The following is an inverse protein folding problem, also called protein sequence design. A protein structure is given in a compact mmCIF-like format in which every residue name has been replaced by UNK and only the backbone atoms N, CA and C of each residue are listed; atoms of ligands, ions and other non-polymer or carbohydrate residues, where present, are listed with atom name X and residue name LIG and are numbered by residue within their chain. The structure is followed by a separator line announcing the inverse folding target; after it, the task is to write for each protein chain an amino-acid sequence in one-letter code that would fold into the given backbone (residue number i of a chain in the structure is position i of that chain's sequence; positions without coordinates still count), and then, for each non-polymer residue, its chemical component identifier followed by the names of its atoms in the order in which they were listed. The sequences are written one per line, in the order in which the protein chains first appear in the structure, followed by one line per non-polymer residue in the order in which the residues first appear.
data_IF_038060154073
#
_entry.id   IF_038060154073
#
_cell.length_a   1.000
_cell.length_b   1.000
_cell.length_c   1.000
_cell.angle_alpha   90.00
_cell.angle_beta   90.00
_cell.angle_gamma   90.00
#
_symmetry.space_group_name_H-M   'P 1'
#
loop_
_entity.id
_entity.type
_entity.pdbx_description
1 polymer ?
#
# COMPACT_ATOMS: atom_id res chain seq x y z
N UNK A 1 62.50 -14.61 70.87
CA UNK A 1 61.63 -13.24 70.31
C UNK A 1 60.98 -13.16 68.88
N UNK A 2 59.87 -13.70 69.30
CA UNK A 2 59.16 -14.15 67.78
C UNK A 2 58.41 -13.38 66.97
N UNK A 3 58.54 -12.18 66.12
CA UNK A 3 57.88 -11.14 65.44
C UNK A 3 56.58 -12.08 64.92
N UNK A 4 55.42 -11.69 65.30
CA UNK A 4 54.20 -11.59 64.42
C UNK A 4 53.91 -10.28 63.63
N UNK A 5 54.03 -10.79 62.28
CA UNK A 5 53.39 -9.99 61.15
C UNK A 5 52.08 -9.97 60.92
N UNK A 6 51.60 -8.96 60.75
CA UNK A 6 50.13 -8.58 60.55
C UNK A 6 49.52 -8.29 59.10
N UNK A 7 49.65 -9.16 58.27
CA UNK A 7 48.97 -8.67 57.02
C UNK A 7 47.51 -7.95 57.13
N UNK A 8 47.22 -6.46 56.62
CA UNK A 8 46.01 -5.96 56.33
C UNK A 8 45.51 -6.44 54.90
N UNK A 9 44.75 -7.19 54.56
CA UNK A 9 43.79 -7.13 53.34
C UNK A 9 42.99 -6.16 53.20
N UNK A 10 43.61 -4.88 52.30
CA UNK A 10 42.93 -4.04 51.39
C UNK A 10 41.93 -4.76 50.01
N UNK A 11 40.23 -4.52 50.87
CA UNK A 11 39.72 -4.73 49.79
C UNK A 11 38.77 -3.92 48.86
N UNK A 12 39.69 -4.01 47.54
CA UNK A 12 39.33 -3.07 46.31
C UNK A 12 37.42 -3.21 45.74
N UNK A 13 36.66 -1.89 46.19
CA UNK A 13 35.07 -1.69 45.81
C UNK A 13 35.78 -1.64 43.95
N UNK A 14 35.06 -2.24 43.58
CA UNK A 14 34.56 -1.71 42.13
C UNK A 14 33.52 -1.33 42.26
N UNK A 15 32.58 -0.26 41.97
CA UNK A 15 31.77 0.35 41.62
C UNK A 15 30.80 -0.36 40.59
N UNK A 16 29.87 -1.01 40.78
CA UNK A 16 28.97 -1.44 39.76
C UNK A 16 28.29 -0.61 38.94
N UNK A 17 28.39 0.06 38.02
CA UNK A 17 27.51 1.14 37.40
C UNK A 17 26.46 0.51 36.67
N UNK A 18 25.38 0.62 37.46
CA UNK A 18 24.11 -0.05 37.03
C UNK A 18 23.65 1.06 35.69
N UNK A 19 23.44 0.35 34.54
CA UNK A 19 23.01 1.02 32.98
C UNK A 19 21.97 0.94 33.92
N UNK A 20 20.91 2.47 33.92
CA UNK A 20 19.84 2.50 34.20
C UNK A 20 19.72 2.22 32.39
N UNK A 21 19.05 1.13 32.09
CA UNK A 21 18.36 0.83 30.76
C UNK A 21 17.08 1.66 30.64
N UNK A 22 17.12 2.74 29.69
CA UNK A 22 15.80 2.96 29.28
C UNK A 22 14.13 2.19 28.86
N UNK A 23 13.37 2.14 30.13
CA UNK A 23 12.61 1.22 29.25
C UNK A 23 12.15 1.09 27.70
N UNK A 24 12.46 0.67 27.18
CA UNK A 24 12.55 -0.09 25.67
C UNK A 24 10.97 0.77 25.19
N UNK A 25 10.94 1.40 24.03
CA UNK A 25 9.52 2.40 23.95
C UNK A 25 8.85 1.10 23.44
N UNK A 26 7.67 1.04 23.47
CA UNK A 26 6.85 0.58 22.58
C UNK A 26 6.99 0.68 21.19
N UNK A 27 6.62 -0.74 20.34
CA UNK A 27 6.54 -0.52 18.46
C UNK A 27 5.12 0.15 18.08
N UNK A 28 5.73 1.32 17.24
CA UNK A 28 4.54 2.27 16.82
C UNK A 28 4.37 2.16 15.21
N UNK A 29 3.23 2.10 15.06
CA UNK A 29 3.37 2.28 13.19
C UNK A 29 4.48 3.37 12.93
N UNK A 30 4.34 2.44 11.88
CA UNK A 30 6.21 3.42 10.80
C UNK A 30 7.16 3.06 11.66
N UNK A 31 7.37 2.50 12.36
CA UNK A 31 8.68 2.09 13.03
C UNK A 31 9.57 1.00 12.04
N UNK A 32 10.98 1.48 11.87
CA UNK A 32 11.59 0.77 10.90
C UNK A 32 11.85 -0.69 12.01
N UNK A 33 11.85 -1.74 11.40
CA UNK A 33 12.18 -2.70 12.19
C UNK A 33 13.04 -3.75 11.14
N UNK A 34 13.57 -2.97 9.65
CA UNK A 34 15.04 -3.53 9.58
C UNK A 34 14.97 -2.44 7.82
N UNK A 35 16.18 -1.87 8.04
CA UNK A 35 16.62 -1.61 6.26
C UNK A 35 17.45 -1.89 5.74
N UNK A 36 17.41 -2.71 4.44
CA UNK A 36 18.73 -2.93 3.75
C UNK A 36 18.91 -2.02 2.80
N UNK A 37 20.21 -1.77 2.44
CA UNK A 37 20.30 -1.77 1.04
C UNK A 37 19.80 -2.38 -0.10
N UNK A 38 19.23 -2.13 -0.64
CA UNK A 38 19.09 -2.94 -2.27
C UNK A 38 19.24 -2.34 -3.89
N UNK A 39 19.27 -2.81 -4.54
CA UNK A 39 19.39 -2.87 -6.23
C UNK A 39 18.38 -2.47 -6.78
N UNK A 40 17.76 -1.34 -6.91
CA UNK A 40 16.79 -1.53 -8.37
C UNK A 40 17.03 -1.70 -9.64
N UNK A 41 16.50 -2.75 -10.37
CA UNK A 41 16.65 -2.70 -11.63
C UNK A 41 15.23 -2.29 -12.63
N UNK A 42 16.13 -1.46 -14.09
CA UNK A 42 14.83 -1.33 -14.76
C UNK A 42 14.24 -2.67 -15.91
N UNK A 43 14.71 -3.35 -16.16
CA UNK A 43 14.54 -4.54 -16.60
C UNK A 43 14.90 -6.28 -16.19
N UNK A 44 14.11 -7.21 -16.33
CA UNK A 44 14.98 -8.32 -16.37
C UNK A 44 16.69 -8.63 -16.49
N UNK A 45 16.98 -9.58 -15.87
CA UNK A 45 18.37 -9.91 -16.36
C UNK A 45 19.54 -9.34 -15.29
N UNK A 46 19.25 -7.91 -14.46
CA UNK A 46 19.94 -7.40 -13.81
C UNK A 46 20.70 -6.40 -14.40
N UNK A 47 20.89 -5.82 -15.65
CA UNK A 47 21.68 -5.41 -16.90
C UNK A 47 21.87 -3.72 -16.23
N UNK A 48 20.32 -2.92 -16.19
CA UNK A 48 20.36 -1.60 -16.01
C UNK A 48 19.99 -1.34 -14.44
N UNK A 49 20.67 -0.97 -13.90
CA UNK A 49 20.45 -0.10 -11.93
C UNK A 49 19.84 1.09 -12.40
N UNK A 50 18.57 1.47 -11.36
CA UNK A 50 17.88 2.53 -11.47
C UNK A 50 18.85 3.25 -10.50
N UNK A 51 19.36 4.41 -10.83
CA UNK A 51 20.73 5.78 -10.23
C UNK A 51 19.99 6.20 -9.21
N UNK A 52 19.28 5.44 -8.29
CA UNK A 52 19.05 5.85 -6.52
C UNK A 52 19.90 5.16 -5.57
N UNK A 53 19.71 5.60 -4.46
CA UNK A 53 19.80 4.85 -2.95
C UNK A 53 18.32 4.02 -2.73
N UNK A 54 18.46 2.58 -2.86
CA UNK A 54 17.64 1.72 -2.55
C UNK A 54 17.80 1.20 -1.13
N UNK A 55 16.37 0.67 -0.16
CA UNK A 55 16.23 0.15 0.86
C UNK A 55 15.25 -0.42 0.54
N UNK A 56 15.34 -2.09 1.19
CA UNK A 56 14.33 -3.05 1.45
C UNK A 56 14.09 -2.82 2.66
N UNK A 57 12.96 -2.22 3.04
CA UNK A 57 12.44 -1.70 4.33
C UNK A 57 11.28 -2.69 4.66
N UNK A 58 11.72 -3.16 6.07
CA UNK A 58 10.44 -3.77 6.90
C UNK A 58 10.03 -2.54 8.07
N UNK A 59 8.73 -2.61 8.37
CA UNK A 59 8.33 -1.51 9.00
C UNK A 59 7.21 -2.02 9.50
N UNK A 60 6.36 -1.23 11.04
CA UNK A 60 5.30 -1.94 11.17
C UNK A 60 4.56 -0.69 10.87
N UNK A 61 3.19 -1.42 10.58
CA UNK A 61 2.09 -1.02 10.49
C UNK A 61 0.56 -1.72 11.34
N UNK A 62 -0.31 -1.23 10.74
CA UNK A 62 -1.97 -1.46 11.54
C UNK A 62 -2.98 -2.23 10.56
N UNK A 63 -2.65 -3.42 10.92
CA UNK A 63 -3.93 -4.13 10.05
C UNK A 63 -5.28 -3.81 10.31
N UNK A 64 -6.46 -4.77 9.42
CA UNK A 64 -7.79 -3.89 9.56
C UNK A 64 -8.69 -4.17 10.73
N UNK A 65 -8.45 -4.66 11.52
CA UNK A 65 -8.62 -4.79 12.95
C UNK A 65 -7.72 -4.38 13.98
N UNK A 66 -7.04 -3.44 13.72
CA UNK A 66 -6.51 -2.59 14.67
C UNK A 66 -4.68 -3.83 15.23
N UNK A 67 -4.81 -4.47 14.91
CA UNK A 67 -3.13 -5.04 15.27
C UNK A 67 -1.81 -4.79 14.67
N UNK A 68 -1.34 -4.81 15.32
CA UNK A 68 0.26 -4.40 15.39
C UNK A 68 0.70 -5.24 13.77
N UNK A 69 1.33 -4.79 12.97
CA UNK A 69 1.70 -6.31 11.49
C UNK A 69 3.40 -5.90 11.11
N UNK A 70 3.93 -6.53 10.93
CA UNK A 70 5.44 -5.74 9.84
C UNK A 70 4.61 -5.73 8.65
N UNK A 71 4.82 -4.89 7.30
CA UNK A 71 4.76 -4.97 6.36
C UNK A 71 6.58 -4.72 5.79
N UNK A 72 6.53 -5.33 4.30
CA UNK A 72 7.59 -5.02 3.46
C UNK A 72 7.02 -3.99 2.57
N UNK A 73 8.30 -3.13 2.25
CA UNK A 73 8.54 -1.99 1.03
C UNK A 73 9.82 -1.72 0.57
N UNK A 74 10.07 -1.01 -0.50
CA UNK A 74 11.33 -0.59 -0.83
C UNK A 74 11.13 1.13 -0.81
N UNK A 75 12.05 1.86 -0.22
CA UNK A 75 12.32 3.16 -0.57
C UNK A 75 13.17 3.54 -1.72
N UNK A 76 13.00 4.62 -2.64
CA UNK A 76 14.04 4.95 -3.42
C UNK A 76 14.53 6.49 -2.89
N UNK A 77 15.37 6.88 -2.96
CA UNK A 77 15.48 8.03 -2.86
C UNK A 77 16.83 8.26 -3.90
N UNK A 78 16.73 9.60 -4.68
CA UNK A 78 17.15 10.22 -5.95
C UNK A 78 18.64 10.62 -5.09
N UNK A 79 19.83 10.46 -5.94
CA UNK A 79 21.32 10.27 -5.18
C UNK A 79 21.88 11.94 -5.30
N UNK A 80 21.20 12.50 -6.56
CA UNK A 80 21.54 14.25 -6.37
C UNK A 80 20.38 14.65 -4.83
N UNK A 81 21.06 15.78 -4.01
CA UNK A 81 20.43 16.47 -3.64
C UNK A 81 19.38 16.97 -3.93
N UNK A 82 18.20 17.28 -3.38
CA UNK A 82 17.21 17.77 -3.56
C UNK A 82 17.08 19.75 -3.23
N UNK A 83 17.22 20.82 -4.69
CA UNK A 83 17.54 22.23 -4.07
C UNK A 83 16.43 22.60 -3.08
N UNK A 84 14.95 22.29 -2.89
CA UNK A 84 14.48 23.30 -2.69
C UNK A 84 13.90 23.04 -1.12
N UNK A 85 14.65 22.78 -0.16
CA UNK A 85 14.32 22.15 0.82
C UNK A 85 14.34 20.74 1.33
N UNK A 86 13.16 20.56 2.35
CA UNK A 86 12.87 19.35 2.72
C UNK A 86 12.47 18.27 1.60
N UNK A 87 13.64 17.17 1.17
CA UNK A 87 12.75 16.83 -0.21
C UNK A 87 11.35 15.91 0.35
N UNK A 88 10.59 16.05 -0.85
CA UNK A 88 9.03 15.48 -1.13
C UNK A 88 8.95 13.97 -0.69
N UNK A 89 8.16 13.43 -0.42
CA UNK A 89 8.06 11.65 -0.07
C UNK A 89 6.52 11.51 -0.85
N UNK A 90 6.85 10.55 -2.01
CA UNK A 90 5.35 10.01 -2.58
C UNK A 90 5.28 8.58 -1.78
N UNK A 91 3.75 8.43 -1.47
CA UNK A 91 3.71 6.75 -1.01
C UNK A 91 3.20 6.36 -2.28
N UNK A 92 4.11 5.77 -2.32
CA UNK A 92 3.69 5.11 -4.52
C UNK A 92 2.24 3.93 -3.49
N UNK A 93 0.99 3.72 -3.75
CA UNK A 93 0.57 2.56 -3.67
C UNK A 93 0.25 1.92 -4.70
N UNK A 94 0.52 0.58 -4.28
CA UNK A 94 0.83 -0.47 -5.72
C UNK A 94 -0.67 -0.84 -6.04
N UNK A 95 -1.00 -0.89 -7.42
CA UNK A 95 -1.64 -2.07 -7.98
C UNK A 95 -1.20 -3.50 -7.58
N UNK A 96 -2.57 -4.04 -8.18
CA UNK A 96 -2.27 -5.80 -8.12
C UNK A 96 -1.10 -6.20 -8.64
N UNK A 97 -0.38 -6.72 -7.94
CA UNK A 97 0.81 -8.03 -8.24
C UNK A 97 0.29 -9.59 -7.80
N UNK A 98 -0.63 -9.78 -6.88
CA UNK A 98 -1.00 -11.28 -7.20
C UNK A 98 -1.10 -11.60 -5.35
N UNK A 99 -1.15 -12.60 -4.51
CA UNK A 99 -1.48 -13.00 -3.58
C UNK A 99 0.40 -13.67 -3.22
N UNK A 100 0.63 -14.19 -3.82
CA UNK A 100 2.20 -14.84 -3.45
C UNK A 100 3.31 -13.74 -2.90
N UNK A 101 3.89 -14.15 -2.19
CA UNK A 101 5.32 -13.47 -1.81
C UNK A 101 6.29 -13.01 -3.26
N UNK A 102 6.31 -14.24 -3.48
CA UNK A 102 7.11 -14.24 -5.28
C UNK A 102 7.26 -12.78 -5.61
N UNK A 103 5.75 -12.38 -6.25
CA UNK A 103 4.87 -11.07 -6.35
C UNK A 103 5.52 -9.85 -6.04
N UNK A 104 5.71 -10.10 -4.41
CA UNK A 104 5.67 -8.69 -4.29
C UNK A 104 6.73 -7.66 -4.75
N UNK A 105 5.78 -5.81 -4.92
CA UNK A 105 6.96 -5.46 -5.47
C UNK A 105 8.24 -5.07 -5.23
N UNK A 106 8.85 -5.19 -4.00
CA UNK A 106 9.63 -5.09 -3.86
C UNK A 106 10.87 -6.14 -4.17
N UNK A 107 10.34 -7.44 -4.43
CA UNK A 107 10.75 -8.48 -4.69
C UNK A 107 11.04 -8.06 -6.53
N UNK A 108 9.86 -7.71 -6.79
CA UNK A 108 9.90 -7.63 -8.26
C UNK A 108 10.68 -6.71 -8.72
N UNK A 109 10.86 -5.38 -8.21
CA UNK A 109 12.03 -4.31 -8.11
C UNK A 109 13.89 -5.00 -8.10
N UNK A 110 13.65 -5.56 -6.99
CA UNK A 110 14.82 -6.22 -7.65
C UNK A 110 15.33 -6.82 -8.44
N UNK A 111 14.40 -7.65 -9.08
CA UNK A 111 14.58 -8.66 -10.32
C UNK A 111 14.19 -8.05 -11.43
N UNK A 112 14.25 -6.45 -11.54
CA UNK A 112 13.66 -5.95 -12.72
C UNK A 112 12.49 -5.77 -12.77
N UNK A 113 11.55 -6.55 -12.44
CA UNK A 113 10.15 -6.70 -13.13
C UNK A 113 8.48 -5.65 -12.28
N UNK A 114 9.39 -5.14 -11.98
CA UNK A 114 8.19 -4.35 -11.22
C UNK A 114 7.21 -3.06 -12.80
N UNK A 115 6.21 -3.37 -12.65
CA UNK A 115 5.37 -3.06 -13.93
C UNK A 115 5.21 -1.31 -13.54
N UNK A 116 5.15 -0.60 -12.75
CA UNK A 116 4.72 0.61 -12.43
C UNK A 116 6.39 1.23 -12.08
N UNK A 117 7.48 0.48 -12.41
CA UNK A 117 8.66 1.70 -12.47
C UNK A 117 8.55 2.52 -13.20
N UNK A 118 8.18 2.76 -14.39
CA UNK A 118 8.06 3.49 -15.10
C UNK A 118 7.04 4.77 -14.56
N UNK A 119 6.19 4.76 -13.80
CA UNK A 119 5.57 5.69 -13.17
C UNK A 119 6.59 6.33 -12.09
N UNK A 120 6.69 5.44 -11.14
CA UNK A 120 7.87 6.00 -10.20
C UNK A 120 9.35 6.38 -10.67
N UNK A 121 9.49 6.01 -11.83
CA UNK A 121 10.67 7.06 -12.44
C UNK A 121 10.16 8.54 -12.45
N UNK A 122 9.10 8.79 -13.11
CA UNK A 122 8.76 10.10 -13.11
C UNK A 122 8.93 11.04 -12.16
N UNK A 123 8.47 10.41 -10.64
CA UNK A 123 8.58 11.23 -9.66
C UNK A 123 9.72 10.99 -9.68
N UNK A 124 10.86 9.92 -9.38
CA UNK A 124 12.38 10.12 -9.17
C UNK A 124 13.06 11.20 -10.10
N UNK A 125 12.54 11.19 -11.20
CA UNK A 125 13.23 12.49 -11.92
C UNK A 125 12.94 13.83 -11.43
N UNK A 126 12.01 13.95 -10.66
CA UNK A 126 11.76 15.31 -10.15
C UNK A 126 12.45 15.67 -9.08
N UNK A 127 13.03 14.59 -8.58
CA UNK A 127 13.88 14.62 -7.33
C UNK A 127 13.23 14.16 -6.13
N UNK A 128 11.82 13.78 -6.23
CA UNK A 128 11.06 13.54 -4.70
C UNK A 128 12.07 11.64 -4.78
N UNK A 129 11.63 11.82 -3.57
CA UNK A 129 11.94 10.23 -2.25
C UNK A 129 10.35 9.25 -3.28
N UNK A 130 10.31 8.32 -3.05
CA UNK A 130 9.19 7.10 -3.07
C UNK A 130 9.44 6.08 -1.68
N UNK A 131 8.22 5.85 -1.32
CA UNK A 131 8.27 4.68 -0.53
C UNK A 131 7.12 4.30 -0.94
N UNK A 132 7.29 2.73 -1.45
CA UNK A 132 6.74 1.89 -1.92
C UNK A 132 6.45 0.83 -1.20
N UNK A 133 5.21 0.57 -0.54
CA UNK A 133 4.63 -0.49 -0.09
C UNK A 133 4.57 -2.07 -0.58
N UNK A 134 4.34 -3.41 -0.13
CA UNK A 134 4.04 -3.86 -0.66
C UNK A 134 2.55 -4.75 0.14
N UNK A 135 2.18 -3.90 0.90
CA UNK A 135 1.22 -4.32 1.87
C UNK A 135 1.03 -5.60 2.77
N UNK A 136 0.34 -5.22 4.04
CA UNK A 136 0.25 -6.84 4.66
C UNK A 136 0.00 -7.75 4.24
N UNK A 137 0.53 -8.71 4.28
CA UNK A 137 0.63 -10.19 4.23
C UNK A 137 1.24 -10.60 2.76
N UNK A 138 2.11 -9.35 1.95
CA UNK A 138 2.66 -9.62 0.64
C UNK A 138 4.20 -9.37 0.95
N UNK A 139 5.02 -10.32 0.46
CA UNK A 139 6.48 -10.32 0.55
C UNK A 139 7.06 -10.20 2.38
N UNK A 140 6.01 -10.87 3.54
CA UNK A 140 6.24 -10.80 4.40
C UNK A 140 5.14 -12.32 4.81
N UNK A 141 5.22 -13.09 6.29
CA UNK A 141 5.05 -14.02 6.53
C UNK A 141 3.19 -13.96 6.65
N UNK A 142 2.68 -14.77 6.92
CA UNK A 142 0.75 -14.64 6.20
C UNK A 142 0.40 -14.93 4.76
N UNK A 143 -0.78 -14.52 4.68
CA UNK A 143 -1.66 -14.59 3.79
C UNK A 143 -1.87 -12.96 3.41
N UNK A 144 -1.20 -12.23 2.57
CA UNK A 144 -2.00 -11.36 1.67
C UNK A 144 -3.31 -10.78 1.78
N UNK A 145 -3.57 -9.97 2.60
CA UNK A 145 -4.92 -9.45 2.40
C UNK A 145 -5.59 -8.79 1.51
N UNK A 146 -5.34 -8.96 0.36
CA UNK A 146 -5.44 -8.03 -0.74
C UNK A 146 -7.11 -7.73 -0.36
N UNK A 147 -7.18 -6.49 -1.22
CA UNK A 147 -8.25 -5.20 -1.30
C UNK A 147 -8.73 -4.70 0.45
N UNK A 148 -8.35 -5.45 1.18
CA UNK A 148 -8.33 -5.08 2.89
C UNK A 148 -8.07 -3.31 3.16
N UNK A 149 -9.06 -2.28 2.47
CA UNK A 149 -8.62 -0.97 2.16
C UNK A 149 -8.30 -0.08 3.93
N UNK A 150 -8.35 -0.51 4.57
CA UNK A 150 -8.41 0.08 6.14
C UNK A 150 -7.02 -0.64 6.48
N UNK A 151 -6.56 -2.00 5.91
CA UNK A 151 -5.13 -2.10 6.34
C UNK A 151 -3.98 -1.51 4.92
N UNK A 152 -4.63 -1.57 4.36
CA UNK A 152 -3.82 -0.81 3.45
C UNK A 152 -3.43 0.72 3.14
N UNK A 153 -4.38 1.30 3.59
CA UNK A 153 -4.58 2.52 3.81
C UNK A 153 -3.27 2.79 5.06
N UNK A 154 -3.38 2.18 6.22
CA UNK A 154 -2.61 2.39 7.41
C UNK A 154 -0.77 1.99 6.85
N UNK A 155 -0.76 0.80 5.51
CA UNK A 155 0.33 0.70 5.27
C UNK A 155 1.22 1.56 4.05
N UNK A 156 0.17 2.07 3.15
CA UNK A 156 0.86 3.47 2.79
C UNK A 156 1.08 4.49 3.55
N UNK A 157 0.49 5.17 4.35
CA UNK A 157 0.88 6.06 5.49
C UNK A 157 1.94 5.80 6.47
N UNK A 158 2.15 4.49 6.98
CA UNK A 158 3.18 4.16 7.41
C UNK A 158 4.68 3.61 6.53
N UNK A 159 4.39 3.63 5.42
CA UNK A 159 5.55 3.47 4.71
C UNK A 159 6.21 5.03 4.74
N UNK A 160 5.34 5.65 4.28
CA UNK A 160 6.25 7.22 4.10
C UNK A 160 6.66 7.60 5.64
N UNK A 161 5.96 7.14 6.89
CA UNK A 161 6.35 7.46 8.07
C UNK A 161 8.07 6.45 7.76
N UNK A 162 8.02 5.54 8.42
CA UNK A 162 9.11 4.78 7.92
C UNK A 162 10.55 4.88 6.73
N UNK A 163 10.10 5.70 6.29
CA UNK A 163 10.98 6.34 4.94
C UNK A 163 11.53 7.57 5.46
N UNK A 164 10.77 8.26 6.46
CA UNK A 164 11.97 9.23 7.49
C UNK A 164 12.73 8.76 8.36
N UNK A 165 12.37 7.74 8.72
CA UNK A 165 13.16 6.66 10.20
C UNK A 165 14.02 5.68 9.25
N UNK A 166 14.47 5.73 8.06
CA UNK A 166 15.56 5.06 7.54
C UNK A 166 16.56 5.62 7.44
N UNK A 167 17.78 5.12 8.73
CA UNK A 167 19.39 6.05 8.84
C UNK A 167 19.84 5.75 7.04
N UNK A 168 20.35 6.94 6.92
CA UNK A 168 21.18 7.30 5.89
C UNK A 168 20.38 7.83 4.50
N UNK A 169 18.56 8.01 4.89
CA UNK A 169 17.48 8.37 3.97
C UNK A 169 17.77 10.00 3.56
N UNK A 170 17.88 10.54 4.54
CA UNK A 170 18.35 12.39 4.44
C UNK A 170 16.79 12.90 4.61
N UNK A 171 15.46 11.99 4.57
CA UNK A 171 14.22 12.32 4.46
C UNK A 171 13.55 13.15 6.17
N UNK A 172 13.23 13.78 5.98
CA UNK A 172 12.77 14.55 7.28
C UNK A 172 11.37 13.67 7.13
N UNK A 173 10.47 14.27 8.62
CA UNK A 173 9.68 14.24 8.71
C UNK A 173 8.80 15.37 8.46
N UNK A 174 9.55 16.67 8.43
CA UNK A 174 8.47 17.73 7.87
C UNK A 174 8.28 17.83 6.23
N UNK A 175 8.93 16.64 6.11
CA UNK A 175 8.74 16.93 3.77
C UNK A 175 7.08 17.01 3.47
N UNK A 176 7.25 17.42 2.37
CA UNK A 176 5.62 17.50 2.00
C UNK A 176 5.07 15.83 1.32
N UNK A 177 4.24 15.51 1.68
CA UNK A 177 3.66 14.25 1.06
C UNK A 177 3.06 14.48 0.12
N UNK A 178 2.68 13.55 -0.88
CA UNK A 178 2.15 13.12 -1.99
C UNK A 178 1.55 11.52 -1.45
N UNK A 179 0.09 11.05 -1.79
CA UNK A 179 0.20 9.61 -2.35
C UNK A 179 -0.30 9.23 -3.44
N UNK A 180 -0.07 8.24 -4.17
CA UNK A 180 -0.82 7.87 -5.64
C UNK A 180 -0.81 6.01 -5.71
N UNK A 181 -2.20 6.41 -6.49
CA UNK A 181 -2.02 4.80 -7.13
C UNK A 181 -2.95 4.55 -7.63
N UNK A 182 -3.77 3.67 -8.80
CA UNK A 182 -3.97 3.37 -9.06
C UNK A 182 -4.65 1.61 -9.36
N UNK A 183 -5.79 1.92 -9.65
CA UNK A 183 -6.59 -0.01 -9.46
C UNK A 183 -6.45 -0.60 -7.84
N UNK A 184 -6.29 -1.49 -7.72
CA UNK A 184 -6.33 -1.84 -6.34
C UNK A 184 -5.24 -0.28 -5.60
N UNK A 185 -4.37 -0.17 -5.71
CA UNK A 185 -3.32 1.64 -5.31
C UNK A 185 -4.41 2.42 -5.76
N UNK A 186 -5.57 2.48 -6.10
CA UNK A 186 -6.15 3.70 -6.28
C UNK A 186 -7.10 3.45 -5.35
N UNK A 187 -7.33 1.95 -4.85
CA UNK A 187 -8.43 2.58 -3.58
C UNK A 187 -7.21 2.51 -2.47
N UNK A 188 -6.41 2.08 -2.09
CA UNK A 188 -5.33 2.25 -1.32
C UNK A 188 -5.34 3.73 -0.73
N UNK A 189 -4.85 4.51 -1.87
CA UNK A 189 -4.76 5.89 -2.25
C UNK A 189 -5.41 6.59 -1.35
N UNK A 190 -6.96 6.13 -2.41
CA UNK A 190 -8.34 6.55 -1.32
C UNK A 190 -8.63 6.34 0.12
N UNK A 191 -8.18 5.22 0.87
CA UNK A 191 -8.30 4.89 2.03
C UNK A 191 -7.01 5.73 2.78
N UNK A 192 -6.06 5.88 2.28
CA UNK A 192 -4.88 6.86 2.92
C UNK A 192 -5.32 8.04 3.02
N UNK A 193 -5.75 8.76 2.02
CA UNK A 193 -6.53 9.79 1.78
C UNK A 193 -7.22 9.90 3.08
N UNK A 194 -8.47 9.22 3.43
CA UNK A 194 -9.66 9.41 4.42
C UNK A 194 -8.98 9.14 5.64
N UNK A 195 -7.72 8.32 5.80
CA UNK A 195 -7.35 7.59 7.71
C UNK A 195 -6.41 8.85 7.77
N UNK A 196 -5.76 9.27 6.99
CA UNK A 196 -4.63 10.26 7.47
C UNK A 196 -4.97 11.40 8.54
N UNK A 197 -6.53 12.08 8.60
CA UNK A 197 -7.04 12.91 9.75
C UNK A 197 -6.45 12.56 10.69
N UNK A 198 -7.37 11.02 11.30
CA UNK A 198 -7.30 10.35 12.49
C UNK A 198 -5.96 9.61 12.86
N UNK A 199 -5.47 8.55 11.87
CA UNK A 199 -4.42 8.12 11.86
C UNK A 199 -2.48 8.23 11.80
N UNK A 200 -2.92 9.26 10.90
CA UNK A 200 -1.50 10.08 10.42
C UNK A 200 -1.38 11.62 10.66
N UNK A 201 -1.97 12.23 11.04
CA UNK A 201 -1.94 13.78 11.26
C UNK A 201 -1.00 14.27 11.72
N UNK A 202 0.27 13.63 11.56
CA UNK A 202 1.44 14.37 11.65
C UNK A 202 2.22 14.37 10.15
N UNK A 203 1.56 13.91 9.38
CA UNK A 203 2.24 13.43 7.63
C UNK A 203 1.58 15.09 6.95
N UNK A 204 2.23 15.53 5.93
CA UNK A 204 2.47 16.89 5.71
C UNK A 204 1.84 16.41 4.60
N UNK A 205 0.45 16.18 4.35
CA UNK A 205 0.00 15.20 3.25
C UNK A 205 -0.65 16.43 2.41
N UNK A 206 0.16 16.56 1.26
CA UNK A 206 -0.56 17.75 0.16
C UNK A 206 -1.71 17.68 -1.50
N UNK A 207 -1.74 16.40 -0.90
CA UNK A 207 -3.04 15.94 -2.25
C UNK A 207 -2.73 14.68 -2.38
N UNK A 208 -3.70 13.79 -2.95
CA UNK A 208 -3.60 12.06 -3.58
C UNK A 208 -3.88 12.36 -4.89
N UNK A 209 -3.42 11.37 -5.52
CA UNK A 209 -4.46 10.98 -6.78
C UNK A 209 -4.19 9.52 -7.06
N UNK A 210 -5.71 9.22 -7.12
CA UNK A 210 -6.40 7.65 -7.11
C UNK A 210 -6.69 7.55 -8.15
N UNK A 211 -6.14 6.21 -9.18
CA UNK A 211 -6.83 6.27 -10.23
C UNK A 211 -7.64 4.98 -10.43
N UNK A 212 -8.88 4.66 -11.45
CA UNK A 212 -9.28 3.08 -11.86
C UNK A 212 -10.07 2.81 -10.06
N UNK A 213 -10.65 3.37 -9.32
CA UNK A 213 -10.29 3.44 -7.93
C UNK A 213 -11.74 2.40 -7.91
N UNK A 214 -11.41 1.11 -7.35
CA UNK A 214 -12.53 0.28 -7.09
C UNK A 214 -13.07 0.42 -5.58
N UNK A 215 -13.84 1.67 -5.98
CA UNK A 215 -14.31 2.03 -4.82
C UNK A 215 -15.78 1.43 -3.84
N UNK A 216 -16.09 0.20 -4.31
CA UNK A 216 -17.40 -0.55 -4.02
C UNK A 216 -17.47 -1.37 -4.20
N UNK A 217 -16.67 -2.55 -3.89
CA UNK A 217 -16.20 -4.15 -3.69
C UNK A 217 -17.41 -4.93 -3.99
N UNK A 218 -18.77 -5.02 -3.89
CA UNK A 218 -19.71 -5.41 -3.78
C UNK A 218 -19.82 -5.10 -5.05
N UNK A 219 -20.10 -3.88 -6.04
CA UNK A 219 -20.38 -3.50 -7.01
C UNK A 219 -19.51 -4.38 -7.93
N UNK A 220 -17.90 -3.86 -7.78
CA UNK A 220 -16.84 -4.54 -8.66
C UNK A 220 -16.48 -6.20 -8.71
N UNK A 221 -17.38 -6.83 -7.80
CA UNK A 221 -17.27 -8.42 -7.40
C UNK A 221 -18.68 -8.76 -8.23
N UNK A 222 -19.75 -8.55 -8.17
CA UNK A 222 -20.81 -8.60 -8.94
C UNK A 222 -20.16 -8.64 -10.23
N UNK A 223 -19.59 -7.15 -10.76
CA UNK A 223 -19.45 -6.73 -11.89
C UNK A 223 -18.50 -7.84 -13.07
N UNK A 224 -17.58 -8.64 -11.82
CA UNK A 224 -16.74 -9.92 -12.33
C UNK A 224 -17.04 -11.16 -12.47
N UNK A 225 -18.23 -11.44 -11.96
CA UNK A 225 -18.95 -12.42 -11.85
C UNK A 225 -19.20 -13.28 -13.20
N UNK A 226 -18.30 -14.01 -13.79
CA UNK A 226 -18.38 -14.56 -14.76
C UNK A 226 -17.56 -13.75 -15.93
N UNK A 227 -17.38 -12.80 -16.10
CA UNK A 227 -16.05 -12.33 -16.64
C UNK A 227 -14.59 -12.69 -16.70
N UNK A 228 -13.63 -12.15 -17.86
CA UNK A 228 -12.66 -12.71 -18.37
C UNK A 228 -11.57 -12.45 -16.74
N UNK A 229 -11.83 -11.18 -16.02
CA UNK A 229 -11.13 -11.20 -15.05
C UNK A 229 -11.86 -11.14 -13.73
N UNK A 230 -12.73 -12.28 -13.86
CA UNK A 230 -13.06 -13.40 -11.88
C UNK A 230 -12.03 -13.72 -11.59
N UNK A 231 -10.81 -14.08 -11.69
CA UNK A 231 -9.74 -13.95 -10.73
C UNK A 231 -9.22 -12.84 -9.90
N UNK A 232 -9.59 -11.66 -10.12
CA UNK A 232 -9.58 -10.81 -9.01
C UNK A 232 -10.41 -10.58 -8.01
N UNK A 233 -11.66 -10.84 -8.17
CA UNK A 233 -12.37 -11.00 -7.52
C UNK A 233 -12.73 -12.12 -6.73
N UNK A 234 -12.14 -13.24 -6.91
CA UNK A 234 -11.80 -14.69 -6.36
C UNK A 234 -10.71 -14.41 -5.44
N UNK A 235 -9.72 -13.64 -5.98
CA UNK A 235 -8.37 -13.47 -4.62
C UNK A 235 -8.81 -12.49 -3.77
N UNK A 236 -9.73 -11.07 -4.00
CA UNK A 236 -10.07 -10.33 -3.15
C UNK A 236 -11.15 -10.99 -2.28
N UNK A 237 -11.72 -12.07 -2.42
CA UNK A 237 -12.46 -13.02 -1.52
C UNK A 237 -10.87 -13.80 -0.38
N UNK A 238 -9.82 -14.64 -0.83
CA UNK A 238 -8.92 -14.52 -0.27
C UNK A 238 -8.43 -13.85 0.54
N UNK A 239 -7.89 -12.78 0.14
CA UNK A 239 -7.65 -11.43 1.02
C UNK A 239 -8.79 -11.02 2.50
N UNK A 240 -9.60 -10.81 1.86
CA UNK A 240 -11.05 -10.73 3.01
C UNK A 240 -10.74 -11.57 3.84
N UNK A 241 -11.41 -12.72 3.77
CA UNK A 241 -11.18 -13.83 4.59
C UNK A 241 -9.68 -13.97 5.62
N UNK A 242 -8.21 -13.60 4.65
CA UNK A 242 -7.49 -13.50 5.61
C UNK A 242 -7.23 -11.95 6.12
N UNK A 243 -7.85 -11.23 6.14
CA UNK A 243 -8.49 -9.70 6.42
C UNK A 243 -9.45 -9.98 7.97
N UNK A 244 -10.13 -11.19 7.68
CA UNK A 244 -11.42 -10.63 8.75
C UNK A 244 -11.66 -12.20 8.72
N UNK A 245 -10.97 -13.17 10.08
CA UNK A 245 -11.10 -14.56 9.70
C UNK A 245 -12.43 -15.14 10.06
N UNK A 246 -13.32 -14.42 10.63
CA UNK A 246 -14.94 -14.42 11.28
C UNK A 246 -15.37 -14.99 9.82
N UNK A 247 -14.89 -14.42 8.61
CA UNK A 247 -15.55 -14.92 7.04
C UNK A 247 -15.78 -16.33 6.79
N UNK A 248 -14.17 -17.00 7.41
CA UNK A 248 -14.40 -18.11 7.10
C UNK A 248 -14.72 -18.75 5.86
N UNK A 249 -13.83 -17.94 4.66
CA UNK A 249 -14.40 -18.39 3.29
C UNK A 249 -14.26 -20.18 3.36
N UNK A 250 -13.20 -21.12 3.50
CA UNK A 250 -12.94 -22.22 3.42
C UNK A 250 -14.52 -23.30 3.68
N UNK A 251 -15.00 -22.85 5.17
CA UNK A 251 -16.14 -23.70 4.92
C UNK A 251 -17.45 -23.27 3.82
N UNK A 252 -17.27 -22.28 3.43
CA UNK A 252 -18.63 -22.39 2.45
C UNK A 252 -17.90 -22.57 0.81
N UNK A 253 -17.12 -22.69 0.74
CA UNK A 253 -16.21 -23.50 -0.23
C UNK A 253 -17.06 -25.09 -0.81
N UNK A 254 -17.03 -24.79 -2.27
CA UNK A 254 -17.13 -26.57 -2.27
C UNK A 254 -15.66 -27.10 -2.59
N UNK A 255 -15.62 -28.51 -3.05
CA UNK A 255 -14.60 -28.99 -3.57
C UNK A 255 -13.23 -28.06 -4.43
N UNK A 256 -14.20 -28.19 -5.40
CA UNK A 256 -13.31 -27.17 -6.21
C UNK A 256 -13.01 -26.05 -6.53
N UNK A 257 -13.87 -25.09 -5.44
CA UNK A 257 -13.67 -24.04 -5.20
C UNK A 257 -12.12 -23.61 -4.00
N UNK A 258 -12.25 -24.32 -2.68
CA UNK A 258 -11.50 -25.47 -2.27
C UNK A 258 -9.98 -25.26 -3.37
N UNK A 259 -9.76 -26.22 -4.32
CA UNK A 259 -8.42 -26.60 -4.46
C UNK A 259 -7.85 -25.12 -5.10
N UNK A 260 -9.25 -24.56 -6.00
CA UNK A 260 -8.76 -23.09 -7.11
C UNK A 260 -8.24 -21.78 -6.28
N UNK A 261 -9.07 -21.65 -4.90
CA UNK A 261 -8.80 -20.68 -3.91
C UNK A 261 -7.17 -20.91 -3.59
N UNK A 262 -6.93 -22.19 -3.07
CA UNK A 262 -5.78 -22.60 -2.26
C UNK A 262 -4.88 -22.46 -3.11
N UNK A 263 -5.04 -23.09 -5.12
CA UNK A 263 -3.91 -22.87 -5.91
C UNK A 263 -3.88 -21.34 -6.28
N UNK A 264 -4.68 -20.47 -5.99
CA UNK A 264 -4.70 -19.20 -6.15
C UNK A 264 -3.80 -18.24 -4.83
N UNK A 265 -4.07 -18.64 -3.82
CA UNK A 265 -3.21 -17.82 -2.77
C UNK A 265 -2.00 -17.67 -2.97
N UNK A 266 -1.41 -18.35 -3.48
CA UNK A 266 0.18 -18.12 -3.94
C UNK A 266 0.46 -17.25 -5.73
N UNK A 267 -0.84 -17.10 -5.96
CA UNK A 267 -0.39 -17.10 -7.36
C UNK A 267 -0.12 -15.16 -7.72
N UNK A 268 0.87 -15.14 -8.49
CA UNK A 268 0.93 -14.03 -9.19
C UNK A 268 -0.19 -13.35 -9.84
N UNK A 269 -0.82 -12.06 -10.04
CA UNK A 269 -1.40 -11.54 -10.87
C UNK A 269 -1.60 -11.65 -12.56
N UNK A 270 -1.18 -12.30 -12.89
CA UNK A 270 -1.35 -12.87 -14.32
C UNK A 270 -1.68 -14.54 -14.31
N UNK A 271 -1.31 -15.01 -13.52
CA UNK A 271 -1.70 -16.21 -13.11
C UNK A 271 -3.04 -16.68 -12.94
N UNK A 272 -3.59 -16.03 -11.97
CA UNK A 272 -5.45 -15.50 -11.97
C UNK A 272 -6.12 -15.50 -13.13
N UNK A 273 -5.66 -15.34 -14.14
CA UNK A 273 -6.29 -15.32 -15.34
C UNK A 273 -6.89 -17.29 -15.32
N UNK A 274 -5.99 -17.86 -14.72
CA UNK A 274 -6.78 -19.01 -15.02
C UNK A 274 -8.15 -19.43 -14.41
N UNK A 275 -8.59 -18.52 -13.81
CA UNK A 275 -9.94 -18.19 -13.30
C UNK A 275 -10.90 -17.81 -14.01
N UNK A 276 -10.56 -17.43 -15.20
CA UNK A 276 -11.11 -16.51 -16.20
C UNK A 276 -12.36 -16.95 -16.22
N UNK A 277 -13.92 -16.68 -16.68
CA UNK A 277 -15.07 -17.21 -17.00
C UNK A 277 -15.99 -17.90 -15.86
N UNK A 278 -15.20 -17.93 -14.51
CA UNK A 278 -15.72 -18.62 -13.93
C UNK A 278 -16.68 -17.57 -12.89
N UNK A 279 -17.64 -18.21 -12.06
CA UNK A 279 -18.63 -17.12 -11.33
C UNK A 279 -18.40 -18.01 -9.53
N UNK A 280 -19.14 -16.93 -8.73
CA UNK A 280 -19.22 -17.37 -7.66
C UNK A 280 -19.60 -18.68 -7.10
N UNK A 281 -21.09 -18.68 -8.24
CA UNK A 281 -21.51 -20.68 -8.38
C UNK A 281 -20.73 -21.28 -8.46
N UNK A 282 -19.52 -21.57 -9.07
CA UNK A 282 -18.61 -22.40 -9.45
C UNK A 282 -17.85 -22.23 -8.22
N UNK A 283 -17.25 -21.93 -7.25
CA UNK A 283 -16.77 -21.92 -6.23
C UNK A 283 -17.39 -22.44 -5.20
N UNK A 284 -18.49 -22.15 -4.39
CA UNK A 284 -19.52 -22.30 -3.49
C UNK A 284 -21.07 -22.26 -3.57
N UNK A 285 -21.54 -24.20 -2.82
CA UNK A 285 -22.99 -23.87 -3.13
C UNK A 285 -23.50 -22.62 -2.45
N UNK A 286 -23.10 -21.73 -1.81
CA UNK A 286 -24.20 -20.33 -1.04
C UNK A 286 -23.62 -19.34 -1.91
N UNK A 287 -24.58 -18.07 -1.49
CA UNK A 287 -24.22 -17.29 -1.84
C UNK A 287 -23.26 -16.33 -0.97
N UNK A 288 -21.78 -16.25 -1.56
CA UNK A 288 -20.86 -15.74 -0.57
C UNK A 288 -21.38 -14.11 -0.53
N UNK A 289 -21.53 -13.54 -2.15
CA UNK A 289 -21.28 -11.99 -1.78
C UNK A 289 -23.06 -11.19 -0.60
N UNK A 290 -23.81 -12.55 -0.57
CA UNK A 290 -24.54 -11.51 -0.08
C UNK A 290 -25.12 -12.19 1.43
N UNK A 291 -24.14 -13.02 2.07
CA UNK A 291 -24.32 -13.28 3.01
C UNK A 291 -24.21 -11.88 3.97
N UNK A 292 -24.50 -12.21 5.77
CA UNK A 292 -24.40 -11.17 6.35
C UNK A 292 -23.02 -10.53 6.70
N UNK A 293 -22.25 -11.54 7.00
CA UNK A 293 -20.35 -11.32 7.47
C UNK A 293 -19.80 -10.94 6.32
N UNK A 294 -20.12 -11.16 4.86
CA UNK A 294 -19.06 -10.50 4.04
C UNK A 294 -20.02 -9.13 3.71
N UNK A 295 -21.08 -8.79 3.83
CA UNK A 295 -21.92 -7.68 3.30
C UNK A 295 -21.13 -6.54 4.28
N UNK A 296 -21.01 -6.76 5.51
CA UNK A 296 -20.90 -5.92 6.84
C UNK A 296 -19.31 -5.35 6.57
N UNK A 297 -18.27 -6.53 6.19
CA UNK A 297 -17.07 -5.74 5.77
C UNK A 297 -16.81 -5.54 4.65
N UNK A 298 -17.27 -5.70 3.74
CA UNK A 298 -17.46 -5.08 1.88
C UNK A 298 -18.03 -3.64 2.29
N UNK A 299 -18.80 -3.29 3.22
CA UNK A 299 -19.56 -1.77 3.59
C UNK A 299 -18.30 -1.12 4.33
N UNK A 300 -18.05 -2.19 5.34
CA UNK A 300 -17.06 -1.17 5.91
C UNK A 300 -15.86 -0.94 5.67
N UNK A 301 -15.77 -1.26 4.61
CA UNK A 301 -14.01 -1.28 3.29
C UNK A 301 -14.21 -0.50 2.35
N UNK A 302 -15.99 -0.15 2.06
CA UNK A 302 -16.05 1.15 0.79
C UNK A 302 -16.08 2.22 0.99
N UNK A 303 -15.14 3.25 -0.08
CA UNK A 303 -15.00 4.29 0.38
C UNK A 303 -15.72 5.22 -0.27
N UNK A 304 -15.82 6.68 0.17
CA UNK A 304 -16.85 7.70 0.28
C UNK A 304 -17.57 8.10 1.60
N UNK A 305 -17.22 7.76 2.47
CA UNK A 305 -18.03 7.83 3.60
C UNK A 305 -17.12 8.46 4.81
N UNK A 306 -15.81 8.68 4.46
CA UNK A 306 -15.24 9.56 4.97
C UNK A 306 -14.81 10.60 3.71
N UNK A 307 -14.61 11.61 4.74
CA UNK A 307 -13.99 13.08 3.51
C UNK A 307 -12.43 13.14 3.43
N UNK A 308 -11.64 12.83 2.56
CA UNK A 308 -10.48 13.04 2.62
C UNK A 308 -10.23 14.71 2.96
N UNK A 309 -9.28 15.40 3.84
CA UNK A 309 -8.73 16.85 4.10
C UNK A 309 -7.90 17.23 3.38
N UNK A 310 -7.61 16.97 1.98
CA UNK A 310 -6.78 17.37 1.16
C UNK A 310 -7.32 16.93 -0.36
N UNK A 311 -6.59 17.76 -0.98
CA UNK A 311 -7.28 17.71 -2.90
C UNK A 311 -7.06 16.53 -3.28
N UNK A 312 -7.97 16.00 -3.70
CA UNK A 312 -8.00 14.88 -4.31
C UNK A 312 -8.32 14.88 -6.31
N UNK A 313 -7.21 13.92 -6.87
CA UNK A 313 -7.39 13.89 -8.27
C UNK A 313 -7.46 12.52 -8.63
N UNK A 314 -8.89 12.76 -8.91
CA UNK A 314 -9.73 11.17 -10.09
C UNK A 314 -9.32 11.29 -11.03
N UNK A 315 -9.22 9.40 -11.68
CA UNK A 315 -9.31 9.39 -13.12
C UNK A 315 -9.65 7.82 -13.01
N UNK A 316 -10.55 8.03 -14.25
CA UNK A 316 -10.40 6.40 -14.89
C UNK A 316 -10.97 6.26 -16.50
N UNK A 317 -10.66 5.20 -17.11
CA UNK A 317 -10.47 5.00 -18.38
C UNK A 317 -12.56 4.47 -18.33
N UNK A 318 -13.11 5.34 -19.62
CA UNK A 318 -13.97 5.20 -20.38
C UNK A 318 -14.63 3.45 -20.31
N UNK A 319 -13.37 3.09 -20.68
CA UNK A 319 -13.47 1.47 -21.47
C UNK A 319 -13.16 1.03 -20.31
N UNK A 320 -13.01 1.71 -19.03
CA UNK A 320 -12.64 0.09 -18.03
C UNK A 320 -13.58 -1.07 -17.97
N UNK A 321 -13.26 -2.11 -18.59
CA UNK A 321 -13.60 -3.68 -18.18
C UNK A 321 -13.44 -4.29 -16.64
N UNK A 322 -13.02 -3.70 -16.03
CA UNK A 322 -12.61 -4.32 -14.48
C UNK A 322 -13.54 -3.44 -13.74
N UNK A 323 -13.10 -2.27 -13.72
CA UNK A 323 -13.84 -1.60 -12.17
C UNK A 323 -15.04 -0.63 -13.45
N UNK A 324 -16.38 -1.03 -13.14
CA UNK A 324 -17.36 -0.04 -13.73
C UNK A 324 -16.90 1.67 -13.57
N UNK A 325 -16.66 2.31 -14.79
CA UNK A 325 -16.98 4.16 -14.71
C UNK A 325 -17.86 4.41 -13.51
N UNK A 326 -19.09 3.84 -13.28
CA UNK A 326 -20.34 4.41 -12.53
C UNK A 326 -19.61 4.32 -10.99
N UNK A 327 -18.69 3.14 -10.22
CA UNK A 327 -18.08 3.62 -9.28
C UNK A 327 -17.03 4.33 -9.00
N UNK A 328 -15.97 4.70 -9.77
CA UNK A 328 -15.51 5.70 -9.46
C UNK A 328 -16.51 7.41 -9.86
N UNK A 329 -17.22 7.06 -10.73
CA UNK A 329 -18.03 8.36 -10.62
C UNK A 329 -19.42 8.60 -9.38
N UNK A 330 -19.36 7.58 -8.97
CA UNK A 330 -20.28 7.22 -7.52
C UNK A 330 -19.17 8.11 -6.40
N UNK A 331 -17.81 7.34 -6.18
CA UNK A 331 -16.80 7.98 -5.10
C UNK A 331 -17.05 9.40 -5.64
N UNK A 332 -16.58 10.15 -6.53
CA UNK A 332 -16.36 11.46 -6.94
C UNK A 332 -18.01 12.03 -6.55
N UNK A 333 -19.17 11.58 -6.45
CA UNK A 333 -20.07 12.32 -6.11
C UNK A 333 -19.99 12.97 -5.02
N UNK A 334 -19.53 11.44 -3.84
CA UNK A 334 -19.88 11.61 -2.56
C UNK A 334 -18.78 12.59 -1.98
N UNK A 335 -17.58 11.93 -2.69
CA UNK A 335 -16.95 12.97 -2.00
C UNK A 335 -16.92 14.96 -2.37
N UNK A 336 -17.71 15.32 -3.49
CA UNK A 336 -17.99 16.22 -3.73
C UNK A 336 -19.09 17.01 -2.85
N UNK A 337 -19.87 15.93 -2.36
CA UNK A 337 -20.66 15.96 -1.55
C UNK A 337 -20.70 16.42 -0.35
N UNK A 338 -19.42 15.73 0.24
CA UNK A 338 -18.83 16.11 1.70
C UNK A 338 -17.92 17.17 1.73
N UNK A 339 -17.83 18.04 0.39
CA UNK A 339 -17.03 19.33 0.54
C UNK A 339 -15.58 19.20 -0.02
N UNK A 340 -15.15 17.78 -0.25
CA UNK A 340 -13.72 17.87 -0.86
C UNK A 340 -13.44 18.38 -1.85
N UNK A 341 -12.26 18.93 -2.24
CA UNK A 341 -11.97 19.63 -3.44
C UNK A 341 -11.57 18.54 -4.53
N UNK A 342 -12.09 18.01 -4.95
CA UNK A 342 -11.61 16.73 -6.06
C UNK A 342 -12.25 16.96 -7.42
N UNK A 343 -10.88 16.47 -8.29
CA UNK A 343 -11.18 17.18 -9.50
C UNK A 343 -10.83 15.33 -10.42
N UNK A 344 -12.02 15.25 -11.06
CA UNK A 344 -11.88 13.98 -11.70
C UNK A 344 -11.84 14.17 -13.18
N UNK A 345 -11.48 13.04 -13.84
CA UNK A 345 -10.67 13.41 -15.16
C UNK A 345 -11.39 11.76 -15.96
N UNK A 346 -12.52 11.82 -16.43
CA UNK A 346 -12.90 10.39 -17.22
C UNK A 346 -11.95 10.48 -18.69
N UNK A 347 -11.19 9.55 -19.07
CA UNK A 347 -9.89 9.09 -19.79
C UNK A 347 -10.71 8.70 -20.80
N UNK A 348 -10.27 9.00 -22.13
CA UNK A 348 -10.92 8.21 -23.66
C UNK A 348 -10.42 6.99 -23.81
N UNK A 349 -9.57 6.59 -22.46
CA UNK A 349 -8.86 4.89 -22.46
C UNK A 349 -9.56 3.85 -23.12
N UNK A 350 -9.34 3.06 -23.98
CA UNK A 350 -10.22 2.14 -24.26
C UNK A 350 -10.57 1.08 -23.25
N UNK A 351 -9.30 1.02 -22.00
CA UNK A 351 -9.51 -0.69 -20.96
C UNK A 351 -8.56 -0.18 -19.73
N UNK A 352 -9.10 -0.99 -18.89
CA UNK A 352 -8.51 -0.66 -17.53
C UNK A 352 -6.78 -0.29 -17.43
N UNK A 353 -5.90 -0.66 -17.93
CA UNK A 353 -4.69 -0.80 -17.64
C UNK A 353 -4.25 0.52 -18.85
N UNK A 354 -4.99 0.82 -19.85
CA UNK A 354 -4.73 2.20 -20.89
C UNK A 354 -4.74 3.34 -19.84
N UNK A 355 -6.00 3.47 -18.90
CA UNK A 355 -6.18 4.27 -18.10
C UNK A 355 -5.16 4.55 -17.42
N UNK A 356 -4.40 3.95 -16.59
CA UNK A 356 -3.67 4.07 -15.53
C UNK A 356 -2.44 4.58 -16.45
N UNK A 357 -2.34 4.06 -17.70
CA UNK A 357 -1.00 4.65 -18.99
C UNK A 357 -1.26 6.06 -19.30
N UNK A 358 -2.64 6.26 -19.60
CA UNK A 358 -2.85 8.15 -20.07
C UNK A 358 -2.94 9.21 -18.99
N UNK A 359 -3.67 7.95 -17.76
CA UNK A 359 -3.50 8.89 -16.24
C UNK A 359 -2.13 9.28 -15.73
N UNK A 360 -1.71 8.53 -15.51
CA UNK A 360 -0.47 8.31 -14.58
C UNK A 360 0.06 9.81 -14.96
N UNK A 361 0.83 10.07 -15.98
CA UNK A 361 1.87 11.27 -15.92
C UNK A 361 0.90 12.53 -15.64
N UNK A 362 -0.39 12.40 -16.19
CA UNK A 362 -1.24 13.60 -15.59
C UNK A 362 -1.76 13.50 -14.15
N UNK A 363 -1.78 12.42 -13.41
CA UNK A 363 -2.01 12.20 -11.76
C UNK A 363 -0.95 12.94 -11.23
N UNK A 364 0.84 12.58 -11.76
CA UNK A 364 1.86 12.64 -11.08
C UNK A 364 2.16 14.38 -11.55
N UNK A 365 1.78 14.86 -12.58
CA UNK A 365 2.05 16.37 -12.80
C UNK A 365 1.05 16.89 -11.71
N UNK A 366 -0.24 16.81 -11.65
CA UNK A 366 -1.00 17.21 -10.79
C UNK A 366 -0.63 17.35 -9.09
N UNK A 367 -0.51 16.11 -8.91
CA UNK A 367 -0.04 15.85 -7.51
C UNK A 367 1.69 16.60 -7.27
N UNK A 368 2.43 16.86 -8.20
CA UNK A 368 3.91 17.40 -7.91
C UNK A 368 3.59 18.78 -7.84
N UNK A 369 2.51 19.42 -8.81
CA UNK A 369 2.05 20.91 -8.08
C UNK A 369 1.41 21.30 -6.83
N UNK A 370 0.81 20.17 -6.10
CA UNK A 370 0.38 20.02 -4.86
C UNK A 370 1.09 20.03 -3.93
N UNK A 371 2.33 18.93 -4.18
CA UNK A 371 3.36 18.98 -3.18
C UNK A 371 4.14 20.58 -3.12
N UNK A 372 4.47 21.14 -4.07
CA UNK A 372 4.60 22.40 -4.34
C UNK A 372 4.26 23.74 -3.85
N UNK A 373 2.98 23.41 -3.29
CA UNK A 373 2.42 24.45 -2.74
C UNK A 373 1.37 25.27 -3.54
N UNK A 374 1.04 24.79 -4.70
CA UNK A 374 -0.01 25.63 -5.79
C UNK A 374 -0.88 25.09 -5.31
N UNK A 375 -2.32 26.28 -5.53
CA UNK A 375 -3.63 25.63 -4.87
C UNK A 375 -4.23 24.89 -6.55
N UNK A 376 -5.39 24.13 -5.51
CA UNK A 376 -6.02 22.55 -6.30
C UNK A 376 -7.35 23.51 -7.09
N UNK A 377 -7.58 23.48 -8.11
CA UNK A 377 -9.06 23.32 -9.10
C UNK A 377 -9.65 21.97 -9.07
N UNK A 378 -10.78 22.07 -7.95
CA UNK A 378 -11.94 21.09 -8.41
C UNK A 378 -12.81 20.77 -9.34
N UNK A 379 -13.64 20.35 -9.80
CA UNK A 379 -14.28 19.86 -10.74
C UNK A 379 -15.93 19.42 -10.26
N UNK A 380 -16.18 19.12 -8.84
CA UNK A 380 -17.54 19.34 -8.52
C UNK A 380 -18.19 20.67 -9.35
#
# INVERSE_FOLDING_TARGET
MTLRVRVSMFAILLPIMALISAPARAAAPGDVVSAQPTTVYLLPGQLLKVPVNAWHVLYNSTSSTGQLNTVSGTLLVPKAGYPLGARPIIGYAVGTHGLGDQCAPSVSMSQGREAELALVSLFLLKGFAVAMTDYEGLGTPGQHTYMAGISQGHAVLDSIRAATRVSGSGLSARAPVGVMGYSQGGASAGWAAQLQPSYAPELRLRGVAAGGVPADLYAVATHLDGSADFGLAAAAGVGYDAAYPELDLEADLNDRGRALLADAADDCVAELSKLAGLRFSDLSPVDLLNQPKWRARLAENRLGAIAPRVPMFLYHARGDQIIPLAVGATLRSEYCGAGVNARWVALPAPDHVTGAIEGGPLAIEWLALRILGLPAFDNC
#
